data_IF_897592812175
#
_entry.id   IF_897592812175
#
_cell.length_a   1.000
_cell.length_b   1.000
_cell.length_c   1.000
_cell.angle_alpha   90.00
_cell.angle_beta   90.00
_cell.angle_gamma   90.00
#
_symmetry.space_group_name_H-M   'P 1'
#
loop_
_entity.id
_entity.type
_entity.pdbx_description
1 polymer ?
#
# COMPACT_ATOMS: atom_id res chain seq x y z
N UNK A 1 23.06 52.74 12.13
CA UNK A 1 22.69 51.69 13.55
C UNK A 1 21.91 50.47 12.98
N UNK A 2 20.40 51.07 12.99
CA UNK A 2 19.57 49.73 12.97
C UNK A 2 19.67 49.46 10.82
N UNK A 3 20.24 50.28 10.22
CA UNK A 3 20.22 50.01 8.43
C UNK A 3 21.57 49.74 7.99
N UNK A 4 22.47 49.70 9.02
CA UNK A 4 23.38 49.23 8.58
C UNK A 4 24.41 47.71 8.93
N UNK A 5 22.60 47.15 10.47
CA UNK A 5 22.81 46.15 11.03
C UNK A 5 22.44 44.87 10.06
N UNK A 6 21.01 45.63 9.35
CA UNK A 6 20.46 45.36 8.39
C UNK A 6 21.30 44.64 6.47
N UNK A 7 22.17 45.48 6.56
CA UNK A 7 22.85 45.36 5.27
C UNK A 7 24.33 44.31 5.56
N UNK A 8 25.01 44.66 7.08
CA UNK A 8 26.00 43.42 7.61
C UNK A 8 25.09 41.52 7.78
N UNK A 9 23.88 41.77 8.11
CA UNK A 9 22.78 40.39 8.22
C UNK A 9 22.46 39.90 6.63
N UNK A 10 21.98 40.93 5.70
CA UNK A 10 21.93 40.38 4.31
C UNK A 10 23.53 40.06 3.81
N UNK A 11 24.40 40.65 3.83
CA UNK A 11 25.88 40.07 3.37
C UNK A 11 26.22 38.74 3.65
N UNK A 12 25.67 38.20 5.32
CA UNK A 12 26.37 37.45 5.50
C UNK A 12 25.34 36.32 4.98
N UNK A 13 23.88 36.46 4.53
CA UNK A 13 22.90 35.63 4.17
C UNK A 13 23.49 34.70 2.31
N UNK A 14 22.99 33.83 2.51
CA UNK A 14 23.41 32.84 1.46
C UNK A 14 22.46 33.40 0.22
N UNK A 15 22.60 33.08 -0.76
CA UNK A 15 22.17 33.17 -1.80
C UNK A 15 20.47 32.79 -2.11
N UNK A 16 20.21 31.62 -1.34
CA UNK A 16 19.15 31.14 -1.68
C UNK A 16 17.96 31.68 -0.32
N UNK A 17 18.86 31.87 0.54
CA UNK A 17 18.12 32.66 1.92
C UNK A 17 18.16 34.09 1.03
N UNK A 18 18.37 34.65 1.09
CA UNK A 18 18.34 36.06 0.21
C UNK A 18 16.90 36.31 -1.19
N UNK A 19 16.95 34.98 -1.96
CA UNK A 19 16.00 35.21 -2.96
C UNK A 19 14.57 34.53 -2.23
N UNK A 20 14.59 33.38 -1.18
CA UNK A 20 13.50 32.83 -0.58
C UNK A 20 12.98 34.59 0.62
N UNK A 21 13.85 34.90 1.16
CA UNK A 21 13.51 36.17 1.79
C UNK A 21 12.70 37.31 0.92
N UNK A 22 13.20 37.14 -0.68
CA UNK A 22 12.62 38.32 -1.24
C UNK A 22 11.33 37.93 -2.11
N UNK A 23 11.64 36.32 -1.78
CA UNK A 23 10.07 35.97 -2.66
C UNK A 23 8.71 35.03 -1.62
N UNK A 24 9.18 34.16 -1.40
CA UNK A 24 8.12 33.33 -0.40
C UNK A 24 7.97 33.92 0.96
N UNK A 25 9.27 34.83 1.99
CA UNK A 25 9.23 34.89 2.70
C UNK A 25 8.74 36.57 2.99
N UNK A 26 8.70 37.35 2.22
CA UNK A 26 8.89 38.63 1.70
C UNK A 26 7.67 39.24 2.46
N UNK A 27 6.55 38.52 2.97
CA UNK A 27 5.59 39.49 3.98
C UNK A 27 5.74 39.52 5.12
N UNK A 28 7.13 38.70 5.98
CA UNK A 28 7.63 38.60 7.18
C UNK A 28 8.63 40.05 7.20
N UNK A 29 9.00 40.63 6.38
CA UNK A 29 9.83 41.36 6.32
C UNK A 29 9.50 43.15 5.51
N UNK A 30 9.63 43.86 6.26
CA UNK A 30 9.17 45.58 6.03
C UNK A 30 10.16 46.03 4.49
N UNK A 31 9.46 46.79 4.45
CA UNK A 31 9.91 47.78 2.96
C UNK A 31 11.31 47.93 2.84
N UNK A 32 11.66 48.56 3.87
CA UNK A 32 12.89 49.22 3.89
C UNK A 32 14.60 47.86 4.19
N UNK A 33 13.61 46.84 4.43
CA UNK A 33 14.88 45.09 4.85
C UNK A 33 14.38 44.92 3.21
N UNK A 34 13.62 44.61 2.92
CA UNK A 34 13.17 44.11 1.07
C UNK A 34 14.39 45.23 0.68
N UNK A 35 14.03 46.46 0.69
CA UNK A 35 15.11 47.57 -0.58
C UNK A 35 16.64 46.89 -0.30
N UNK A 36 17.09 46.43 0.85
CA UNK A 36 18.22 46.20 1.02
C UNK A 36 18.77 44.93 0.47
N UNK A 37 17.79 43.76 0.74
CA UNK A 37 17.57 42.75 -0.01
C UNK A 37 18.16 42.61 -1.46
N UNK A 38 17.00 43.44 -2.14
CA UNK A 38 17.11 43.83 -3.49
C UNK A 38 18.28 44.70 -3.80
N UNK A 39 19.00 45.13 -3.28
CA UNK A 39 20.68 45.46 -3.12
C UNK A 39 21.35 44.38 -3.75
N UNK A 40 21.30 43.42 -2.12
CA UNK A 40 22.50 42.67 -2.07
C UNK A 40 22.40 41.69 -3.36
N UNK A 41 20.86 41.22 -3.75
CA UNK A 41 20.73 40.60 -5.09
C UNK A 41 21.65 40.72 -6.04
N UNK A 42 21.20 42.45 -5.98
CA UNK A 42 21.92 43.11 -7.67
C UNK A 42 23.43 43.25 -7.51
N UNK A 43 23.94 43.36 -6.60
CA UNK A 43 25.42 43.35 -6.18
C UNK A 43 26.02 42.04 -5.91
N UNK A 44 25.22 40.69 -6.08
CA UNK A 44 25.78 39.35 -6.29
C UNK A 44 25.52 38.78 -7.51
N UNK A 45 24.64 39.88 -8.94
CA UNK A 45 24.07 39.76 -10.19
C UNK A 45 23.31 38.22 -10.07
N UNK A 46 22.42 38.30 -8.93
CA UNK A 46 21.22 37.11 -8.78
C UNK A 46 19.99 37.43 -9.41
N UNK A 47 19.45 37.17 -10.63
CA UNK A 47 18.26 37.35 -11.44
C UNK A 47 17.38 36.20 -10.68
N UNK A 48 16.29 36.60 -10.06
CA UNK A 48 14.78 35.76 -9.95
C UNK A 48 14.31 35.53 -10.70
N UNK A 49 14.00 35.47 -12.13
CA UNK A 49 13.45 34.61 -12.89
C UNK A 49 14.81 33.70 -13.69
N UNK A 50 15.92 33.97 -13.78
CA UNK A 50 17.40 33.48 -14.18
C UNK A 50 17.47 32.32 -13.21
N UNK A 51 17.32 32.39 -11.36
CA UNK A 51 17.44 31.36 -10.91
C UNK A 51 16.05 30.06 -10.82
N UNK A 52 14.98 30.99 -11.64
CA UNK A 52 13.61 29.69 -11.62
C UNK A 52 14.15 29.02 -12.56
N UNK A 53 15.24 28.75 -12.98
CA UNK A 53 15.67 27.83 -14.56
C UNK A 53 17.34 27.49 -14.18
N UNK A 54 17.36 25.97 -14.63
CA UNK A 54 16.77 24.90 -14.53
C UNK A 54 16.12 24.46 -13.59
N UNK A 55 15.11 23.95 -13.44
CA UNK A 55 14.41 22.95 -12.66
C UNK A 55 15.05 21.54 -12.93
N UNK A 56 15.00 20.83 -11.79
CA UNK A 56 15.35 19.80 -11.25
C UNK A 56 14.29 18.62 -11.66
N UNK A 57 14.49 17.47 -12.27
CA UNK A 57 13.40 16.78 -12.64
C UNK A 57 13.88 15.31 -12.75
N UNK A 58 13.26 14.47 -11.42
CA UNK A 58 13.63 13.05 -11.73
C UNK A 58 12.10 12.01 -11.88
N UNK A 59 12.80 11.32 -12.87
CA UNK A 59 11.40 10.25 -12.94
C UNK A 59 11.58 8.54 -11.97
N UNK A 60 10.96 8.40 -11.40
CA UNK A 60 11.15 7.34 -10.13
C UNK A 60 12.87 7.15 -9.41
N UNK A 61 13.34 6.17 -9.97
CA UNK A 61 14.75 6.30 -9.42
C UNK A 61 16.18 6.69 -10.84
N UNK A 62 15.54 7.30 -11.19
CA UNK A 62 16.35 7.59 -12.16
C UNK A 62 17.00 8.76 -12.35
N UNK A 63 18.56 8.70 -13.22
CA UNK A 63 19.38 10.28 -12.83
C UNK A 63 18.71 11.65 -12.58
N UNK A 64 18.69 12.02 -12.02
CA UNK A 64 18.03 14.26 -12.28
C UNK A 64 18.85 14.41 -13.54
N UNK A 65 17.53 15.40 -13.61
CA UNK A 65 18.32 16.34 -14.94
C UNK A 65 17.78 17.68 -14.75
N UNK A 66 18.57 18.43 -15.12
CA UNK A 66 18.38 20.39 -15.03
C UNK A 66 17.48 20.28 -16.49
N UNK A 67 16.56 20.94 -16.33
CA UNK A 67 15.31 21.78 -17.31
C UNK A 67 14.27 22.53 -17.69
N UNK A 68 14.69 23.58 -18.55
CA UNK A 68 14.02 24.28 -18.57
C UNK A 68 12.15 24.48 -17.76
N UNK A 69 11.25 25.11 -17.63
CA UNK A 69 10.62 24.13 -16.78
C UNK A 69 9.17 24.03 -17.96
N UNK A 70 8.90 24.40 -19.31
CA UNK A 70 8.06 24.15 -19.97
C UNK A 70 8.76 22.92 -20.64
N UNK A 71 10.04 22.13 -20.29
CA UNK A 71 10.72 20.85 -20.60
C UNK A 71 10.33 20.01 -19.43
N UNK A 72 10.58 20.37 -18.79
CA UNK A 72 9.91 19.74 -17.39
C UNK A 72 8.70 18.81 -17.34
N UNK A 73 7.35 20.37 -17.97
CA UNK A 73 6.06 20.28 -18.22
C UNK A 73 5.82 19.25 -19.04
N UNK A 74 6.83 19.22 -20.49
CA UNK A 74 6.70 18.62 -21.53
C UNK A 74 6.64 16.83 -21.03
N UNK A 75 7.33 16.33 -20.41
CA UNK A 75 7.76 15.54 -19.82
C UNK A 75 6.84 14.90 -19.02
N UNK A 76 6.24 15.66 -17.99
CA UNK A 76 4.82 15.43 -17.16
C UNK A 76 3.88 14.97 -17.99
N UNK A 77 3.76 15.57 -19.03
CA UNK A 77 2.58 14.68 -20.09
C UNK A 77 2.73 13.03 -20.37
N UNK A 78 3.93 12.56 -19.95
CA UNK A 78 3.79 10.90 -20.52
C UNK A 78 2.85 10.49 -19.62
N UNK A 79 2.74 9.16 -20.42
CA UNK A 79 1.54 8.31 -19.73
C UNK A 79 2.54 7.59 -18.46
N UNK A 80 2.07 7.52 -17.17
CA UNK A 80 2.30 6.98 -15.97
C UNK A 80 1.50 5.82 -15.97
N UNK A 81 2.27 4.63 -15.36
CA UNK A 81 1.36 4.01 -14.40
C UNK A 81 1.13 4.61 -12.84
N UNK A 82 0.23 4.10 -12.21
CA UNK A 82 -0.16 4.00 -10.92
C UNK A 82 1.25 4.18 -9.50
N UNK A 83 2.39 3.37 -10.39
CA UNK A 83 3.62 3.61 -9.28
C UNK A 83 4.58 4.21 -9.58
N UNK A 84 4.51 5.64 -11.13
CA UNK A 84 5.07 5.92 -11.90
C UNK A 84 5.01 7.76 -10.49
N UNK A 85 6.48 8.15 -10.76
CA UNK A 85 5.94 9.35 -9.92
C UNK A 85 7.26 10.26 -10.32
N UNK A 86 7.25 11.49 -10.33
CA UNK A 86 8.01 12.72 -10.83
C UNK A 86 8.33 13.30 -9.51
N UNK A 87 9.85 13.66 -9.45
CA UNK A 87 10.03 14.39 -8.17
C UNK A 87 10.78 15.93 -8.88
N UNK A 88 10.04 16.42 -8.77
CA UNK A 88 10.71 18.48 -9.14
C UNK A 88 10.94 19.16 -7.77
N UNK A 89 11.90 19.82 -8.03
CA UNK A 89 12.81 20.88 -7.19
C UNK A 89 13.16 21.77 -7.81
N UNK A 90 12.70 22.51 -7.21
CA UNK A 90 13.02 24.36 -7.43
C UNK A 90 14.77 24.53 -6.88
N UNK A 91 14.95 25.77 -7.16
CA UNK A 91 16.30 26.55 -6.50
C UNK A 91 16.56 26.66 -5.16
N UNK A 92 15.17 26.74 -4.53
CA UNK A 92 15.09 26.66 -3.07
C UNK A 92 15.11 25.31 -2.49
N UNK A 93 15.03 24.28 -2.73
CA UNK A 93 15.12 23.31 -2.88
C UNK A 93 13.63 22.48 -1.82
N UNK A 94 12.67 23.26 -2.39
CA UNK A 94 11.31 22.58 -2.63
C UNK A 94 11.02 21.57 -3.40
N UNK A 95 10.61 20.25 -3.24
CA UNK A 95 10.10 19.37 -4.34
C UNK A 95 8.46 19.14 -4.23
N UNK A 96 8.37 18.69 -5.53
CA UNK A 96 6.88 18.45 -5.60
C UNK A 96 7.21 16.73 -6.12
N UNK A 97 6.54 15.82 -5.59
CA UNK A 97 6.54 14.24 -6.17
C UNK A 97 4.72 14.28 -6.47
N UNK A 98 5.15 13.92 -7.91
CA UNK A 98 4.48 14.28 -8.57
C UNK A 98 3.45 12.65 -9.20
N UNK A 99 2.16 12.09 -8.55
CA UNK A 99 1.91 11.00 -9.24
C UNK A 99 0.73 11.16 -10.47
N UNK A 100 0.37 10.37 -10.89
CA UNK A 100 -0.86 10.09 -11.80
C UNK A 100 -2.10 9.25 -10.78
N UNK A 101 -3.27 9.82 -10.42
CA UNK A 101 -4.10 8.61 -10.14
C UNK A 101 -5.25 8.84 -11.41
N UNK A 102 -6.00 7.93 -11.07
CA UNK A 102 -7.67 8.07 -11.54
C UNK A 102 -8.06 9.14 -12.10
N UNK A 103 -8.32 10.27 -10.81
CA UNK A 103 -8.66 11.20 -10.47
C UNK A 103 -8.11 12.74 -10.77
N UNK A 104 -7.10 12.10 -10.89
CA UNK A 104 -6.16 13.68 -11.67
C UNK A 104 -5.36 13.12 -11.12
N UNK A 105 -3.65 13.86 -10.89
CA UNK A 105 -2.64 14.35 -10.31
C UNK A 105 -2.75 14.51 -8.45
N UNK A 106 -1.72 13.69 -7.80
CA UNK A 106 -1.73 13.69 -6.65
C UNK A 106 -0.57 14.00 -6.36
N UNK A 107 -0.13 15.16 -5.63
CA UNK A 107 0.81 16.13 -5.53
C UNK A 107 1.48 15.81 -3.52
N UNK A 108 2.91 16.12 -3.61
CA UNK A 108 2.86 16.05 -2.25
C UNK A 108 4.26 17.19 -2.23
N UNK A 109 4.01 17.94 -1.40
CA UNK A 109 5.16 19.36 -1.02
C UNK A 109 5.92 18.72 0.11
N UNK A 110 7.25 19.04 -0.19
CA UNK A 110 8.29 18.54 0.77
C UNK A 110 9.46 19.96 0.43
N UNK A 111 9.49 20.00 1.89
CA UNK A 111 10.54 21.53 1.66
C UNK A 111 11.93 20.52 2.61
N UNK A 112 13.08 20.49 1.83
CA UNK A 112 13.63 19.56 2.02
C UNK A 112 13.50 18.20 1.95
N UNK A 113 13.81 17.60 3.48
CA UNK A 113 13.18 16.23 3.70
C UNK A 113 11.92 16.35 4.21
N UNK A 114 11.51 17.06 4.89
CA UNK A 114 10.41 17.18 5.58
C UNK A 114 9.56 17.04 4.76
N UNK A 115 8.04 16.59 5.36
CA UNK A 115 6.68 16.40 4.55
C UNK A 115 6.16 17.57 5.01
N UNK A 116 5.51 18.36 4.10
CA UNK A 116 4.14 19.29 4.32
C UNK A 116 3.45 19.19 4.08
N UNK A 117 2.38 18.51 2.71
CA UNK A 117 1.00 18.56 2.55
C UNK A 117 0.91 18.20 1.24
N UNK A 118 -0.17 17.71 1.20
CA UNK A 118 -0.32 16.46 -0.27
C UNK A 118 -1.82 17.46 -0.87
N UNK A 119 -1.80 17.21 -1.90
CA UNK A 119 -2.76 17.76 -2.95
C UNK A 119 -3.55 17.05 -4.02
N UNK A 120 -4.46 17.28 -4.26
CA UNK A 120 -4.75 16.57 -5.33
C UNK A 120 -5.41 17.61 -7.03
N UNK A 121 -5.06 17.35 -7.93
CA UNK A 121 -5.13 18.77 -9.21
C UNK A 121 -6.21 17.84 -9.94
N UNK A 122 -7.29 17.92 -10.47
CA UNK A 122 -8.25 17.54 -11.34
C UNK A 122 -7.94 17.77 -12.68
N UNK A 123 -6.70 18.57 -12.98
CA UNK A 123 -6.48 18.60 -14.71
C UNK A 123 -4.97 18.81 -15.07
N UNK A 124 -4.60 18.39 -15.69
CA UNK A 124 -3.06 19.11 -16.73
C UNK A 124 -2.51 20.29 -16.21
N UNK A 125 -3.95 21.05 -16.92
CA UNK A 125 -3.95 22.75 -17.14
C UNK A 125 -3.96 23.00 -15.97
N UNK A 126 -4.25 23.01 -14.56
CA UNK A 126 -3.88 23.43 -13.36
C UNK A 126 -2.51 22.98 -12.85
N UNK A 127 -2.28 21.34 -12.92
CA UNK A 127 -1.31 21.14 -12.84
C UNK A 127 0.17 21.97 -13.45
N UNK A 128 -0.06 22.23 -14.40
CA UNK A 128 1.06 22.90 -15.15
C UNK A 128 1.12 24.48 -14.46
N UNK A 129 0.01 24.90 -14.13
CA UNK A 129 -0.26 26.48 -13.67
C UNK A 129 0.74 26.62 -12.25
N UNK A 130 0.18 25.26 -11.56
CA UNK A 130 0.58 24.74 -10.23
C UNK A 130 2.54 25.22 -10.49
N UNK A 131 2.90 24.35 -11.26
CA UNK A 131 4.11 23.66 -11.22
C UNK A 131 5.02 25.45 -11.85
N UNK A 132 4.55 26.28 -12.80
CA UNK A 132 5.00 27.17 -13.36
C UNK A 132 5.34 28.50 -11.87
N UNK A 133 4.60 28.44 -11.06
CA UNK A 133 3.96 29.35 -10.29
C UNK A 133 5.51 28.57 -9.14
N UNK A 134 5.19 27.29 -8.66
CA UNK A 134 6.09 26.83 -7.76
C UNK A 134 7.40 27.34 -8.30
N UNK A 135 8.00 27.01 -9.28
CA UNK A 135 9.36 27.20 -9.76
C UNK A 135 9.78 28.44 -10.05
N UNK A 136 8.45 29.23 -9.84
CA UNK A 136 9.24 30.86 -10.33
C UNK A 136 8.86 31.30 -8.83
N UNK A 137 8.57 30.33 -7.24
CA UNK A 137 8.44 31.29 -6.47
C UNK A 137 7.13 32.08 -5.77
N UNK A 138 6.41 31.97 -6.64
CA UNK A 138 4.83 32.99 -6.58
C UNK A 138 3.92 31.84 -5.91
N UNK A 139 2.93 32.66 -5.08
CA UNK A 139 2.32 31.75 -4.74
C UNK A 139 1.25 31.21 -5.33
N UNK A 140 1.89 29.72 -5.20
CA UNK A 140 0.99 28.57 -6.58
C UNK A 140 -0.12 27.66 -5.24
N UNK A 141 -0.54 28.41 -3.76
CA UNK A 141 -1.33 27.63 -3.23
C UNK A 141 -2.90 28.04 -3.89
N UNK A 142 -2.97 29.30 -4.19
CA UNK A 142 -4.07 30.02 -4.89
C UNK A 142 -4.76 29.18 -5.98
N UNK A 143 -4.16 28.59 -6.68
CA UNK A 143 -4.58 27.35 -7.83
C UNK A 143 -5.01 26.41 -6.82
N UNK A 144 -5.44 25.81 -5.64
CA UNK A 144 -5.31 24.68 -5.02
C UNK A 144 -6.86 24.96 -3.96
N UNK A 145 -7.87 24.76 -4.65
CA UNK A 145 -8.94 24.92 -3.66
C UNK A 145 -9.26 23.86 -2.56
N UNK A 146 -9.36 24.38 -1.30
CA UNK A 146 -8.95 23.97 -0.31
C UNK A 146 -9.81 22.44 0.19
N UNK A 147 -11.01 21.77 -0.72
CA UNK A 147 -11.49 20.23 -0.98
C UNK A 147 -10.66 19.49 -1.47
N UNK A 148 -9.86 20.03 -2.36
CA UNK A 148 -8.06 19.39 -2.98
C UNK A 148 -7.07 19.42 -1.56
N UNK A 149 -7.27 19.74 -0.53
CA UNK A 149 -6.00 19.57 0.58
C UNK A 149 -6.11 18.19 1.35
N UNK A 150 -5.40 17.19 1.11
CA UNK A 150 -5.54 15.47 1.17
C UNK A 150 -5.23 15.38 2.43
N UNK A 151 -4.28 16.14 3.21
CA UNK A 151 -4.36 16.10 4.85
C UNK A 151 -5.59 15.92 6.00
N UNK A 152 -6.74 17.34 5.03
CA UNK A 152 -7.58 17.00 5.61
C UNK A 152 -8.89 16.29 5.42
N UNK A 153 -8.34 14.77 4.39
CA UNK A 153 -8.98 14.05 4.03
C UNK A 153 -8.94 12.62 4.90
N UNK A 154 -10.36 12.56 5.42
CA UNK A 154 -10.23 10.92 6.15
C UNK A 154 -10.19 8.97 5.51
N UNK A 155 -9.22 8.54 5.84
CA UNK A 155 -9.72 7.39 5.57
C UNK A 155 -11.11 6.74 5.94
N UNK A 156 -11.46 6.41 4.91
CA UNK A 156 -12.94 5.62 5.26
C UNK A 156 -13.26 4.49 5.20
N UNK A 157 -12.12 3.54 4.59
CA UNK A 157 -12.25 1.94 4.46
C UNK A 157 -10.90 1.95 4.15
N UNK A 158 -10.30 0.81 4.94
CA UNK A 158 -9.06 0.15 4.67
C UNK A 158 -9.24 -1.54 4.30
N UNK A 159 -8.70 -2.09 3.35
CA UNK A 159 -8.81 -3.36 3.05
C UNK A 159 -7.67 -3.63 1.92
N UNK A 160 -7.31 -4.81 1.81
CA UNK A 160 -6.32 -5.69 1.62
C UNK A 160 -7.24 -6.12 -0.03
N UNK A 161 -8.62 -6.37 0.00
CA UNK A 161 -9.48 -6.50 -1.50
C UNK A 161 -9.34 -5.46 -1.82
N UNK A 162 -9.12 -5.73 -3.31
CA UNK A 162 -9.29 -5.17 -4.49
C UNK A 162 -10.94 -4.97 -4.62
N UNK A 163 -11.38 -5.98 -4.98
CA UNK A 163 -12.81 -6.06 -5.32
C UNK A 163 -13.31 -5.44 -4.01
N UNK A 164 -13.69 -5.68 -2.94
CA UNK A 164 -14.12 -4.74 -1.92
C UNK A 164 -13.63 -3.06 -2.07
N UNK A 165 -12.82 -2.54 -2.72
CA UNK A 165 -12.79 -1.29 -2.42
C UNK A 165 -12.89 -0.68 -3.94
N UNK A 166 -13.39 -1.55 -5.16
CA UNK A 166 -13.28 -0.94 -6.39
C UNK A 166 -14.82 -0.81 -5.88
N UNK A 167 -15.26 -1.98 -5.03
CA UNK A 167 -17.12 -2.06 -5.28
C UNK A 167 -17.34 -0.47 -4.16
N UNK A 168 -17.04 -0.43 -3.11
CA UNK A 168 -17.13 1.39 -2.21
C UNK A 168 -16.95 2.19 -3.34
N UNK A 169 -15.44 2.36 -3.75
CA UNK A 169 -15.20 3.51 -4.79
C UNK A 169 -16.39 3.60 -5.84
N UNK A 170 -16.89 2.46 -6.77
CA UNK A 170 -17.91 2.82 -7.50
C UNK A 170 -19.21 3.39 -6.73
N UNK A 171 -19.49 3.00 -5.83
CA UNK A 171 -20.61 3.20 -5.22
C UNK A 171 -20.82 4.94 -4.45
N UNK A 172 -19.65 5.04 -4.25
CA UNK A 172 -19.24 6.46 -4.05
C UNK A 172 -19.50 7.02 -5.02
N UNK A 173 -19.13 6.99 -6.11
CA UNK A 173 -19.07 7.73 -7.64
C UNK A 173 -20.81 8.34 -7.83
N UNK A 174 -21.30 6.72 -7.59
CA UNK A 174 -22.82 7.37 -7.97
C UNK A 174 -23.51 8.16 -7.20
N UNK A 175 -22.77 8.42 -5.82
CA UNK A 175 -23.28 9.08 -4.57
C UNK A 175 -23.27 10.41 -4.90
N UNK A 176 -21.97 10.73 -5.94
CA UNK A 176 -21.15 12.42 -5.83
C UNK A 176 -20.11 12.33 -4.78
N UNK A 177 -19.87 11.41 -4.01
CA UNK A 177 -18.87 11.11 -3.19
C UNK A 177 -17.97 11.27 -3.57
N UNK A 178 -16.88 12.91 -3.21
CA UNK A 178 -15.65 12.78 -3.84
C UNK A 178 -14.58 11.75 -3.25
N UNK A 179 -13.43 10.90 -3.72
CA UNK A 179 -12.75 9.98 -3.37
C UNK A 179 -11.19 10.00 -3.96
N UNK A 180 -10.42 9.43 -2.97
CA UNK A 180 -9.13 8.87 -3.89
C UNK A 180 -9.08 7.25 -3.57
N UNK A 181 -8.20 6.39 -4.46
CA UNK A 181 -7.64 4.76 -3.98
C UNK A 181 -6.28 4.95 -3.73
N UNK A 182 -5.84 4.83 -2.51
CA UNK A 182 -4.37 4.47 -1.93
C UNK A 182 -3.84 3.62 -1.61
N UNK A 183 -2.95 2.96 -1.93
CA UNK A 183 -2.31 1.78 -1.61
C UNK A 183 -1.74 2.58 -0.15
N UNK A 184 -1.71 1.95 0.47
CA UNK A 184 -0.61 1.79 2.30
C UNK A 184 0.63 1.73 1.26
N UNK A 185 1.48 3.38 1.50
CA UNK A 185 2.76 3.83 0.87
C UNK A 185 3.68 2.99 2.06
N UNK A 186 4.47 2.29 1.84
CA UNK A 186 5.47 2.04 2.45
C UNK A 186 6.25 3.27 3.40
N UNK A 187 6.30 4.25 2.44
CA UNK A 187 7.36 5.60 3.15
C UNK A 187 6.61 6.43 4.35
N UNK A 188 5.37 6.08 4.77
CA UNK A 188 5.34 6.81 6.00
C UNK A 188 5.96 5.53 7.58
N UNK A 189 5.99 4.18 6.96
CA UNK A 189 5.94 3.15 7.99
C UNK A 189 7.53 3.01 8.24
N UNK A 190 8.60 3.53 6.79
CA UNK A 190 10.04 2.87 7.24
C UNK A 190 10.32 3.49 8.77
N UNK A 191 9.58 3.93 9.94
CA UNK A 191 10.02 4.43 10.92
C UNK A 191 8.71 3.25 12.48
N UNK A 192 8.44 2.53 12.08
CA UNK A 192 7.63 1.23 12.70
C UNK A 192 8.11 0.19 12.45
N UNK A 193 9.15 -0.25 13.69
CA UNK A 193 9.70 -1.77 13.42
C UNK A 193 9.08 -2.97 13.76
N UNK A 194 8.24 -3.25 13.37
CA UNK A 194 7.06 -4.63 13.49
C UNK A 194 6.91 -5.32 11.81
N UNK A 195 7.49 -6.19 12.00
CA UNK A 195 7.60 -7.42 10.43
C UNK A 195 6.31 -8.13 10.51
N UNK A 196 5.63 -8.32 9.38
CA UNK A 196 4.31 -9.31 8.90
C UNK A 196 4.64 -8.39 7.25
N UNK A 197 4.78 -9.91 6.54
CA UNK A 197 5.16 -9.42 4.91
C UNK A 197 3.92 -8.27 4.83
N UNK A 198 4.48 -7.35 3.86
CA UNK A 198 3.46 -6.40 3.88
C UNK A 198 2.15 -6.63 2.91
N UNK A 199 1.23 -6.81 3.37
CA UNK A 199 -0.19 -6.34 2.58
C UNK A 199 -0.35 -4.87 2.73
N UNK A 200 -0.39 -4.96 1.33
CA UNK A 200 -0.32 -3.39 1.26
C UNK A 200 -1.95 -2.96 1.11
N UNK A 201 -2.56 -2.80 2.23
CA UNK A 201 -4.17 -2.40 1.86
C UNK A 201 -4.01 -1.32 1.07
N UNK A 202 -5.41 -1.05 0.86
CA UNK A 202 -5.80 -0.73 -0.17
C UNK A 202 -6.83 0.63 1.17
N UNK A 203 -6.52 1.84 0.82
CA UNK A 203 -7.44 3.29 1.57
C UNK A 203 -8.57 3.89 0.77
N UNK A 204 -9.51 4.29 0.45
CA UNK A 204 -10.33 5.13 0.42
C UNK A 204 -10.07 5.93 1.08
N UNK A 205 -9.96 7.20 0.83
CA UNK A 205 -9.34 8.44 1.63
C UNK A 205 -10.90 9.19 0.92
N UNK A 206 -11.72 10.36 1.58
CA UNK A 206 -12.88 11.51 1.00
C UNK A 206 -12.71 12.25 2.22
N UNK A 207 -12.69 13.68 1.33
CA UNK A 207 -13.04 15.05 2.53
C UNK A 207 -14.04 14.50 3.60
N UNK A 208 -13.54 15.08 4.36
CA UNK A 208 -13.64 15.20 5.91
C UNK A 208 -15.60 15.90 6.03
N UNK A 209 -15.79 16.25 5.06
CA UNK A 209 -16.88 17.50 5.30
C UNK A 209 -18.01 16.57 4.62
N UNK A 210 -17.32 15.53 3.37
CA UNK A 210 -18.78 14.36 3.45
C UNK A 210 -18.62 13.12 3.80
N UNK A 211 -18.24 12.69 5.06
CA UNK A 211 -18.05 11.98 5.77
C UNK A 211 -19.43 11.12 5.98
N UNK A 212 -20.32 11.95 6.65
CA UNK A 212 -21.76 12.04 6.49
C UNK A 212 -22.77 11.59 5.05
N UNK A 213 -22.01 11.64 3.96
CA UNK A 213 -22.75 11.31 2.76
C UNK A 213 -22.11 9.85 2.38
N UNK A 214 -20.62 9.64 2.77
CA UNK A 214 -19.95 8.53 2.11
C UNK A 214 -20.45 7.05 3.79
N UNK A 215 -21.14 7.71 5.08
CA UNK A 215 -20.86 6.49 5.89
C UNK A 215 -22.59 6.66 5.19
N UNK A 216 -23.48 6.79 4.58
CA UNK A 216 -25.07 6.30 4.09
C UNK A 216 -24.83 5.82 2.61
N UNK A 217 -23.83 6.10 2.29
CA UNK A 217 -23.18 4.82 1.14
C UNK A 217 -23.05 3.22 1.38
N UNK A 218 -22.18 3.39 2.55
CA UNK A 218 -21.59 2.13 3.50
C UNK A 218 -22.75 1.82 4.09
N UNK A 219 -23.52 2.56 4.64
CA UNK A 219 -25.12 1.79 5.15
C UNK A 219 -25.58 1.05 4.41
N UNK A 220 -26.13 1.82 2.99
CA UNK A 220 -26.79 1.06 1.74
C UNK A 220 -25.68 -0.21 1.60
N UNK A 221 -24.59 -0.62 1.48
CA UNK A 221 -23.67 -1.60 1.08
C UNK A 221 -24.38 -2.82 2.40
N UNK A 222 -24.22 -2.41 3.90
CA UNK A 222 -24.28 -3.15 4.78
C UNK A 222 -25.61 -3.35 4.56
N UNK A 223 -26.93 -2.79 4.14
CA UNK A 223 -28.75 -3.09 3.85
C UNK A 223 -28.03 -4.30 2.72
N UNK A 224 -27.11 -4.23 1.68
CA UNK A 224 -27.45 -4.94 0.47
C UNK A 224 -26.77 -6.56 0.74
N UNK A 225 -25.83 -6.38 1.66
CA UNK A 225 -25.02 -7.56 2.51
C UNK A 225 -26.64 -8.24 2.92
N UNK A 226 -27.29 -7.77 3.89
CA UNK A 226 -27.65 -8.25 5.14
C UNK A 226 -29.28 -9.30 4.08
N UNK A 227 -29.07 -8.00 2.76
CA UNK A 227 -30.49 -8.96 1.68
C UNK A 227 -29.62 -10.01 1.05
N UNK A 228 -28.82 -9.98 1.26
CA UNK A 228 -28.30 -10.80 0.16
C UNK A 228 -27.88 -12.32 1.13
N UNK A 229 -27.68 -11.79 2.33
CA UNK A 229 -27.99 -13.06 3.35
C UNK A 229 -29.08 -14.28 3.46
N UNK A 230 -30.33 -12.73 3.46
CA UNK A 230 -31.54 -13.84 3.23
C UNK A 230 -31.85 -14.15 1.93
N UNK A 231 -31.03 -13.64 1.17
CA UNK A 231 -31.17 -14.43 -0.20
C UNK A 231 -30.74 -15.78 -0.19
N UNK A 232 -29.58 -15.84 0.42
CA UNK A 232 -28.22 -17.02 0.74
C UNK A 232 -29.75 -18.22 1.14
N UNK A 233 -30.00 -17.80 2.43
CA UNK A 233 -31.13 -18.50 3.36
C UNK A 233 -31.76 -19.48 2.34
N UNK A 234 -32.82 -18.25 1.86
CA UNK A 234 -34.16 -18.98 0.88
C UNK A 234 -33.99 -19.85 -0.57
N UNK A 235 -32.00 -19.59 -0.69
CA UNK A 235 -31.70 -20.56 -1.93
C UNK A 235 -31.44 -21.92 -1.60
N UNK A 236 -30.51 -21.78 -0.78
CA UNK A 236 -30.51 -23.12 0.45
C UNK A 236 -31.60 -23.57 0.79
N UNK A 237 -32.88 -23.05 1.75
CA UNK A 237 -34.05 -23.84 1.75
C UNK A 237 -34.69 -24.58 0.09
N UNK A 238 -34.27 -24.01 -0.66
CA UNK A 238 -34.74 -24.85 -1.82
C UNK A 238 -33.77 -25.48 -2.61
N UNK A 239 -32.93 -26.01 -2.27
CA UNK A 239 -31.32 -26.39 -2.57
C UNK A 239 -31.17 -25.94 -4.19
N UNK A 240 -31.24 -24.68 -4.44
CA UNK A 240 -30.29 -24.16 -5.79
C UNK A 240 -28.74 -23.46 -5.22
N UNK A 241 -28.20 -24.83 -5.49
CA UNK A 241 -26.82 -24.87 -4.82
C UNK A 241 -26.24 -23.94 -6.28
N UNK A 242 -26.57 -23.47 -7.43
CA UNK A 242 -25.44 -23.16 -8.68
C UNK A 242 -26.06 -21.43 -8.22
N UNK A 243 -27.39 -21.07 -7.75
CA UNK A 243 -27.70 -19.46 -7.58
C UNK A 243 -26.94 -19.50 -6.16
N UNK A 244 -27.48 -20.06 -5.48
CA UNK A 244 -26.64 -19.97 -3.76
C UNK A 244 -25.56 -19.83 -4.02
N UNK A 245 -24.26 -20.42 -5.09
CA UNK A 245 -23.19 -19.93 -5.18
C UNK A 245 -22.80 -18.51 -5.77
N UNK A 246 -24.03 -18.02 -6.66
CA UNK A 246 -23.47 -16.65 -6.84
C UNK A 246 -23.78 -15.67 -6.26
N UNK A 247 -24.67 -16.00 -5.09
CA UNK A 247 -24.48 -14.87 -4.02
C UNK A 247 -23.24 -14.86 -3.17
N UNK A 248 -22.94 -16.20 -3.01
CA UNK A 248 -21.58 -15.90 -2.05
C UNK A 248 -20.11 -15.78 -2.87
N UNK A 249 -20.51 -15.82 -4.31
CA UNK A 249 -19.25 -15.39 -4.93
C UNK A 249 -19.62 -13.97 -4.38
N UNK A 250 -20.74 -12.94 -4.44
CA UNK A 250 -20.20 -11.70 -3.82
C UNK A 250 -20.91 -11.33 -2.75
N UNK A 251 -20.94 -12.10 -1.81
CA UNK A 251 -20.80 -11.45 -0.53
C UNK A 251 -19.21 -11.59 -0.15
N UNK A 252 -18.74 -12.64 -0.90
CA UNK A 252 -16.83 -12.89 -0.45
C UNK A 252 -15.97 -11.38 -0.49
N UNK A 253 -16.97 -10.92 -2.10
CA UNK A 253 -16.18 -9.72 -2.49
C UNK A 253 -16.57 -8.18 -1.31
N UNK A 254 -17.67 -8.48 -0.58
CA UNK A 254 -18.21 -7.60 0.19
C UNK A 254 -17.83 -7.40 1.59
N UNK A 255 -17.47 -9.16 1.87
CA UNK A 255 -17.04 -9.38 3.16
C UNK A 255 -15.76 -10.36 3.00
N UNK A 256 -14.21 -9.51 2.57
CA UNK A 256 -13.28 -10.21 2.47
C UNK A 256 -12.89 -10.92 3.39
N UNK A 257 -12.86 -9.99 4.41
CA UNK A 257 -12.63 -10.59 6.20
C UNK A 257 -13.80 -11.65 6.66
N UNK A 258 -14.91 -12.21 6.00
CA UNK A 258 -15.72 -12.64 7.18
C UNK A 258 -15.65 -14.35 6.84
N UNK A 259 -15.34 -15.38 7.66
CA UNK A 259 -14.53 -16.48 7.61
C UNK A 259 -15.89 -17.31 7.21
N UNK A 260 -17.29 -16.97 8.22
CA UNK A 260 -18.89 -17.64 7.72
C UNK A 260 -18.48 -17.38 6.33
N UNK A 261 -18.80 -16.31 5.36
CA UNK A 261 -18.89 -16.11 3.99
C UNK A 261 -18.37 -17.18 3.31
N UNK A 262 -17.14 -17.47 3.45
CA UNK A 262 -15.95 -18.02 3.13
C UNK A 262 -16.46 -19.66 3.23
N UNK A 263 -17.01 -19.98 4.12
CA UNK A 263 -16.88 -21.36 4.76
C UNK A 263 -18.57 -21.99 4.12
N UNK A 264 -19.22 -20.90 3.62
CA UNK A 264 -20.53 -21.45 3.79
C UNK A 264 -20.51 -21.41 1.70
N UNK A 265 -19.37 -20.61 1.54
CA UNK A 265 -19.22 -20.60 -0.36
C UNK A 265 -18.13 -21.64 -0.49
N UNK A 266 -17.58 -22.36 0.47
CA UNK A 266 -16.89 -23.58 0.33
C UNK A 266 -17.84 -24.79 0.48
N UNK A 267 -18.94 -25.21 1.67
CA UNK A 267 -19.11 -26.11 1.60
C UNK A 267 -20.42 -25.99 0.21
N UNK A 268 -21.12 -25.08 -0.40
CA UNK A 268 -21.77 -24.74 -1.84
C UNK A 268 -20.56 -25.66 -2.89
N UNK A 269 -19.59 -25.97 -2.58
CA UNK A 269 -18.69 -25.66 -3.66
C UNK A 269 -18.39 -27.14 -3.73
N UNK A 270 -18.05 -27.73 -2.53
CA UNK A 270 -17.38 -28.65 -2.13
C UNK A 270 -18.83 -29.58 -2.38
N UNK A 271 -20.21 -29.30 -2.26
CA UNK A 271 -21.49 -29.85 -2.63
C UNK A 271 -21.82 -30.16 -4.60
N UNK A 272 -21.12 -29.18 -4.74
CA UNK A 272 -21.29 -28.90 -6.27
C UNK A 272 -20.08 -29.85 -6.86
N UNK A 273 -19.16 -30.43 -6.42
CA UNK A 273 -18.27 -31.12 -6.58
C UNK A 273 -16.64 -30.44 -7.42
N UNK A 274 -17.11 -29.16 -6.93
CA UNK A 274 -15.91 -28.08 -7.50
C UNK A 274 -14.60 -28.10 -6.43
N UNK A 275 -14.23 -28.96 -6.15
CA UNK A 275 -13.06 -29.23 -5.01
C UNK A 275 -11.75 -28.45 -5.02
N UNK A 276 -11.33 -27.62 -6.23
CA UNK A 276 -10.03 -26.93 -5.97
C UNK A 276 -10.56 -25.39 -5.28
N UNK A 277 -11.77 -25.14 -6.06
CA UNK A 277 -12.46 -23.53 -5.80
C UNK A 277 -13.14 -23.77 -4.38
N UNK A 278 -13.32 -25.03 -3.60
CA UNK A 278 -14.12 -25.33 -2.47
C UNK A 278 -12.55 -25.19 -1.48
N UNK A 279 -11.53 -25.71 -1.53
CA UNK A 279 -10.40 -25.69 -0.91
C UNK A 279 -9.86 -24.50 -0.79
N UNK A 280 -9.74 -23.48 -2.30
CA UNK A 280 -9.12 -22.23 -1.28
C UNK A 280 -10.39 -21.34 -0.81
N UNK A 281 -11.64 -21.70 -0.78
CA UNK A 281 -12.70 -20.78 -0.18
C UNK A 281 -12.33 -21.51 1.63
N UNK A 282 -12.14 -22.70 1.94
CA UNK A 282 -12.22 -23.23 3.16
C UNK A 282 -10.44 -22.75 3.43
N UNK A 283 -9.64 -22.37 2.39
CA UNK A 283 -8.09 -21.83 3.04
C UNK A 283 -8.79 -20.15 3.74
N UNK A 284 -9.41 -19.64 2.96
CA UNK A 284 -9.94 -18.17 2.81
C UNK A 284 -10.46 -18.20 4.40
N UNK A 285 -10.99 -18.98 4.67
CA UNK A 285 -12.25 -19.26 6.13
C UNK A 285 -11.23 -19.79 7.17
N UNK A 286 -9.98 -20.30 6.84
CA UNK A 286 -9.09 -20.62 8.12
C UNK A 286 -8.52 -19.23 8.51
N UNK A 287 -7.79 -18.79 7.31
CA UNK A 287 -7.36 -17.62 7.40
C UNK A 287 -7.77 -16.51 8.37
N UNK A 288 -9.28 -16.45 7.70
CA UNK A 288 -10.41 -15.60 8.07
C UNK A 288 -10.81 -15.39 9.91
N UNK A 289 -10.73 -16.67 9.61
CA UNK A 289 -11.31 -17.34 11.44
C UNK A 289 -10.15 -17.35 12.74
N UNK A 290 -9.05 -17.92 12.27
CA UNK A 290 -7.88 -17.90 12.87
C UNK A 290 -7.70 -15.82 13.41
N UNK A 291 -7.92 -15.03 12.24
CA UNK A 291 -7.16 -13.59 12.62
C UNK A 291 -8.98 -13.46 13.62
N UNK A 292 -9.91 -13.74 13.30
CA UNK A 292 -11.04 -13.82 14.37
C UNK A 292 -11.28 -14.08 15.43
N UNK A 293 -10.25 -15.53 15.90
CA UNK A 293 -10.28 -16.21 16.65
C UNK A 293 -11.67 -17.41 16.51
N UNK A 294 -12.10 -17.53 15.67
CA UNK A 294 -13.37 -18.40 15.39
C UNK A 294 -13.17 -20.23 15.27
N UNK A 295 -12.21 -20.78 16.18
CA UNK A 295 -11.72 -22.06 16.12
C UNK A 295 -12.42 -22.85 15.73
N UNK A 296 -14.46 -22.75 15.85
CA UNK A 296 -15.07 -23.69 15.48
C UNK A 296 -14.80 -24.14 13.64
N UNK A 297 -15.02 -22.50 13.12
CA UNK A 297 -14.90 -22.85 11.50
C UNK A 297 -13.57 -23.17 11.15
N UNK A 298 -12.58 -23.23 12.36
CA UNK A 298 -11.60 -23.48 11.43
C UNK A 298 -10.70 -24.78 11.86
N UNK A 299 -11.40 -25.72 12.52
CA UNK A 299 -11.70 -26.84 12.63
C UNK A 299 -12.48 -27.77 11.83
N UNK A 300 -13.84 -26.99 11.05
CA UNK A 300 -14.69 -27.69 10.38
C UNK A 300 -13.45 -27.27 9.40
N UNK A 301 -13.48 -26.50 8.54
CA UNK A 301 -12.83 -26.48 7.75
C UNK A 301 -11.30 -27.44 7.04
N UNK A 302 -10.43 -27.20 7.96
CA UNK A 302 -10.02 -28.13 8.45
C UNK A 302 -10.32 -29.64 7.68
N UNK A 303 -11.29 -30.42 8.52
CA UNK A 303 -12.13 -31.66 8.22
C UNK A 303 -12.28 -31.58 6.59
N UNK A 304 -13.03 -30.20 6.34
CA UNK A 304 -13.04 -30.49 4.64
C UNK A 304 -12.25 -30.79 3.69
N UNK A 305 -11.26 -30.20 4.40
CA UNK A 305 -9.44 -29.52 3.46
C UNK A 305 -8.89 -31.15 3.42
N UNK A 306 -9.06 -32.32 4.14
CA UNK A 306 -8.79 -33.15 4.45
C UNK A 306 -9.79 -34.32 3.46
N UNK A 307 -10.75 -34.49 3.50
CA UNK A 307 -11.94 -34.50 3.01
C UNK A 307 -11.39 -34.71 1.54
N UNK A 308 -10.96 -33.49 0.42
CA UNK A 308 -10.90 -32.96 -0.62
C UNK A 308 -9.67 -33.29 -1.12
N UNK A 309 -9.01 -33.67 -0.16
CA UNK A 309 -7.42 -34.82 -0.58
C UNK A 309 -7.86 -35.77 -0.86
N UNK A 310 -9.10 -36.51 -0.25
CA UNK A 310 -9.46 -37.91 -0.60
C UNK A 310 -9.74 -38.32 -2.08
N UNK A 311 -10.52 -36.93 -2.61
CA UNK A 311 -10.57 -36.59 -3.81
C UNK A 311 -10.00 -36.30 -5.12
N UNK A 312 -9.40 -35.51 -4.88
CA UNK A 312 -8.73 -34.29 -5.57
C UNK A 312 -7.20 -35.32 -5.31
N UNK A 313 -6.45 -35.22 -6.50
CA UNK A 313 -4.55 -35.15 -5.96
C UNK A 313 -4.04 -33.69 -5.09
N UNK A 314 -3.37 -34.02 -4.36
CA UNK A 314 -2.61 -32.93 -3.25
C UNK A 314 -2.53 -31.91 -3.64
N UNK A 315 -2.48 -31.07 -3.31
CA UNK A 315 -2.08 -29.34 -3.95
C UNK A 315 -1.82 -29.01 -2.81
N UNK A 316 -0.01 -27.93 -3.67
CA UNK A 316 0.82 -28.05 -2.20
C UNK A 316 -0.05 -26.46 -1.17
N UNK A 317 -0.93 -25.78 -1.67
CA UNK A 317 -1.92 -25.32 -0.86
C UNK A 317 -2.46 -25.59 0.74
N UNK A 318 -3.11 -26.47 -0.42
CA UNK A 318 -4.07 -27.30 0.84
C UNK A 318 -2.80 -28.11 1.87
N UNK A 319 -1.82 -28.79 1.33
CA UNK A 319 -1.10 -28.97 2.27
C UNK A 319 -0.40 -28.50 3.43
N UNK A 320 0.37 -27.29 3.00
CA UNK A 320 0.83 -25.82 3.84
C UNK A 320 -0.52 -26.11 5.03
N UNK A 321 -1.47 -25.68 4.83
CA UNK A 321 -2.82 -25.33 5.80
C UNK A 321 -2.61 -26.40 6.61
N UNK A 322 -2.57 -27.71 6.15
CA UNK A 322 -2.77 -28.81 6.94
C UNK A 322 -1.81 -29.15 8.13
N UNK A 323 -0.94 -28.99 7.29
CA UNK A 323 0.94 -28.60 7.63
C UNK A 323 0.81 -27.91 9.07
N UNK A 324 0.38 -26.64 8.71
CA UNK A 324 0.51 -25.55 9.47
C UNK A 324 -0.52 -25.92 11.02
N UNK A 325 -1.93 -26.48 10.68
CA UNK A 325 -2.79 -27.11 12.18
C UNK A 325 -2.02 -28.63 12.67
N UNK A 326 -1.60 -28.83 12.14
CA UNK A 326 -1.19 -30.23 12.79
C UNK A 326 0.26 -29.70 13.89
N UNK A 327 1.30 -28.38 13.68
CA UNK A 327 1.99 -27.78 14.11
C UNK A 327 1.48 -26.73 15.01
N UNK A 328 0.26 -26.62 14.97
CA UNK A 328 -0.51 -26.16 16.06
C UNK A 328 -0.90 -26.70 17.28
N UNK A 329 -1.43 -28.13 16.62
CA UNK A 329 -2.02 -29.51 17.17
C UNK A 329 -0.92 -29.80 17.96
N UNK A 330 0.54 -29.18 17.96
CA UNK A 330 1.51 -30.42 18.70
C UNK A 330 1.70 -31.59 17.75
N UNK A 331 1.43 -31.97 16.52
CA UNK A 331 1.39 -32.99 15.81
C UNK A 331 2.99 -33.02 15.11
N UNK A 332 4.13 -32.73 15.43
CA UNK A 332 4.92 -32.79 14.33
C UNK A 332 5.20 -33.79 13.58
N UNK A 333 4.62 -34.70 13.50
CA UNK A 333 4.93 -35.81 12.34
C UNK A 333 4.06 -35.92 11.72
N UNK A 334 3.07 -35.44 11.86
CA UNK A 334 1.76 -35.20 10.71
C UNK A 334 2.18 -33.84 9.61
N UNK A 335 2.54 -32.94 10.50
CA UNK A 335 3.40 -32.00 9.83
C UNK A 335 4.52 -32.19 8.48
N UNK A 336 5.49 -33.06 8.98
CA UNK A 336 6.51 -33.34 8.64
C UNK A 336 6.31 -34.17 7.14
N UNK A 337 4.58 -34.94 7.17
CA UNK A 337 4.32 -35.86 6.23
C UNK A 337 4.11 -34.89 5.33
N UNK A 338 3.25 -34.09 5.41
CA UNK A 338 2.68 -33.21 4.74
C UNK A 338 3.69 -32.25 3.62
N UNK A 339 4.76 -31.73 4.81
CA UNK A 339 5.87 -30.82 3.99
C UNK A 339 6.95 -31.59 3.17
N UNK A 340 6.99 -33.14 3.12
CA UNK A 340 7.55 -34.05 2.31
C UNK A 340 6.76 -33.98 0.82
N UNK A 341 5.33 -34.23 1.56
CA UNK A 341 4.42 -34.32 0.08
C UNK A 341 4.50 -33.26 -0.73
N UNK A 342 4.94 -31.93 0.09
CA UNK A 342 4.78 -31.00 -0.90
C UNK A 342 6.30 -30.45 -1.37
N UNK A 343 7.61 -30.81 -1.03
CA UNK A 343 8.65 -31.20 -1.26
C UNK A 343 8.24 -31.93 -2.62
N UNK A 344 7.91 -32.91 -2.67
CA UNK A 344 7.91 -34.24 -3.91
C UNK A 344 6.75 -33.32 -4.99
N UNK A 345 5.55 -32.67 -4.88
CA UNK A 345 5.40 -32.05 -5.76
C UNK A 345 6.15 -30.70 -6.60
N UNK A 346 6.81 -29.79 -5.71
CA UNK A 346 7.30 -28.83 -5.92
C UNK A 346 9.06 -28.79 -4.84
N UNK A 347 9.68 -29.32 -5.12
CA UNK A 347 11.19 -29.35 -4.58
C UNK A 347 11.76 -27.95 -4.61
N UNK A 348 11.37 -27.00 -4.56
CA UNK A 348 11.84 -25.60 -4.54
C UNK A 348 11.13 -24.73 -3.69
N UNK A 349 10.03 -25.43 -3.04
CA UNK A 349 9.04 -24.79 -1.96
C UNK A 349 9.91 -24.70 -0.53
N UNK A 350 10.16 -23.38 -0.76
CA UNK A 350 10.83 -22.27 0.34
C UNK A 350 9.98 -22.84 1.69
N UNK A 351 8.72 -22.83 1.71
CA UNK A 351 8.38 -22.79 3.44
C UNK A 351 7.96 -24.25 3.63
N UNK A 352 8.37 -24.76 2.77
CA UNK A 352 8.34 -26.65 3.51
C UNK A 352 10.05 -26.82 3.53
N UNK A 353 10.85 -26.43 2.90
CA UNK A 353 12.48 -26.16 3.27
C UNK A 353 12.87 -25.80 4.90
N UNK A 354 12.08 -24.62 5.05
CA UNK A 354 12.01 -23.80 6.31
C UNK A 354 11.52 -24.66 7.58
N UNK A 355 10.31 -25.16 7.49
CA UNK A 355 9.34 -25.98 8.35
C UNK A 355 10.11 -27.45 8.98
N UNK A 356 10.87 -27.98 7.50
CA UNK A 356 11.38 -29.24 7.52
C UNK A 356 12.31 -29.41 8.52
N UNK A 357 12.99 -27.88 8.29
CA UNK A 357 14.15 -27.56 8.85
C UNK A 357 14.49 -27.74 10.41
N UNK A 358 13.37 -26.28 11.01
CA UNK A 358 12.63 -26.71 11.99
C UNK A 358 12.44 -27.69 12.99
N UNK A 359 11.37 -28.48 12.06
CA UNK A 359 10.97 -30.35 12.35
C UNK A 359 12.24 -31.26 12.46
N UNK A 360 13.00 -31.13 11.76
CA UNK A 360 14.29 -32.25 11.79
C UNK A 360 15.61 -31.32 13.11
N UNK A 361 15.71 -30.04 13.15
CA UNK A 361 16.67 -30.11 14.02
C UNK A 361 16.14 -29.78 16.22
N UNK A 362 14.71 -30.42 15.86
CA UNK A 362 14.07 -30.77 17.34
C UNK A 362 14.69 -32.33 17.44
N UNK A 363 15.42 -32.67 17.29
CA UNK A 363 16.15 -34.05 17.49
C UNK A 363 17.58 -34.31 16.82
N UNK A 364 18.61 -34.02 17.71
CA UNK A 364 19.93 -33.73 17.38
C UNK A 364 20.63 -34.93 16.70
N UNK A 365 19.77 -36.14 16.36
CA UNK A 365 20.18 -36.90 15.37
C UNK A 365 19.77 -36.56 13.99
N UNK A 366 19.40 -35.75 14.13
CA UNK A 366 18.10 -35.35 12.70
C UNK A 366 18.87 -33.84 11.99
N UNK A 367 20.53 -33.36 13.15
CA UNK A 367 21.13 -32.24 12.42
C UNK A 367 21.33 -31.92 11.20
N UNK A 368 21.80 -33.08 10.48
CA UNK A 368 21.91 -33.52 9.42
C UNK A 368 21.00 -33.36 8.45
N UNK A 369 19.87 -33.64 8.71
CA UNK A 369 18.57 -32.98 7.90
C UNK A 369 18.41 -31.78 7.99
N UNK A 370 18.79 -31.16 9.15
CA UNK A 370 18.47 -29.75 9.31
C UNK A 370 18.75 -28.95 8.67
N UNK A 371 20.29 -28.84 8.70
CA UNK A 371 21.52 -28.61 7.62
C UNK A 371 21.34 -28.31 6.26
N UNK A 372 20.26 -29.55 5.98
CA UNK A 372 20.27 -29.81 4.19
C UNK A 372 18.86 -28.49 3.68
N UNK A 373 17.77 -28.58 4.58
CA UNK A 373 16.78 -28.20 4.40
C UNK A 373 17.20 -26.62 4.60
N UNK A 374 17.68 -26.10 6.04
CA UNK A 374 18.16 -25.05 6.39
C UNK A 374 18.51 -24.24 4.97
N UNK A 375 19.70 -25.17 4.36
CA UNK A 375 20.73 -24.28 3.41
C UNK A 375 19.51 -24.37 1.87
N UNK A 376 18.89 -25.48 1.73
CA UNK A 376 18.11 -25.13 0.47
C UNK A 376 17.37 -23.88 0.85
N UNK A 377 17.13 -23.82 1.96
CA UNK A 377 15.51 -22.68 1.81
C UNK A 377 16.65 -21.21 2.22
N UNK A 378 17.68 -20.95 2.62
CA UNK A 378 18.62 -19.70 2.62
C UNK A 378 18.57 -19.41 0.81
N UNK A 379 19.20 -20.60 0.41
CA UNK A 379 19.37 -20.87 -1.33
C UNK A 379 17.76 -20.21 -2.44
N UNK A 380 16.59 -20.85 -1.60
CA UNK A 380 15.61 -20.49 -2.72
C UNK A 380 15.68 -19.17 -2.26
N UNK A 381 15.43 -18.53 -0.74
CA UNK A 381 14.99 -16.98 -0.34
C UNK A 381 16.48 -15.90 0.10
N UNK A 382 17.14 -15.13 -0.89
CA UNK A 382 18.54 -15.27 -0.51
C UNK A 382 18.41 -13.80 0.68
N UNK A 383 16.95 -13.03 0.44
CA UNK A 383 17.55 -11.85 1.28
C UNK A 383 15.89 -12.00 2.18
N UNK A 384 15.62 -13.63 2.80
CA UNK A 384 14.84 -13.40 3.57
C UNK A 384 15.18 -12.88 5.37
N UNK A 385 13.82 -11.98 5.55
CA UNK A 385 14.09 -11.68 6.99
C UNK A 385 14.30 -11.92 8.50
N UNK A 386 14.35 -13.67 7.89
CA UNK A 386 14.87 -14.26 9.55
C UNK A 386 16.23 -15.06 8.61
N UNK A 387 16.94 -14.79 8.20
CA UNK A 387 17.93 -15.47 7.40
C UNK A 387 19.43 -15.32 8.44
N UNK A 388 19.22 -14.22 9.14
CA UNK A 388 20.92 -14.12 10.05
C UNK A 388 20.25 -15.15 10.98
N UNK A 389 18.36 -15.51 11.75
CA UNK A 389 18.28 -16.23 12.58
C UNK A 389 18.40 -18.01 12.22
N UNK A 390 18.18 -17.85 11.01
CA UNK A 390 18.43 -19.64 10.20
C UNK A 390 19.94 -19.87 9.97
N UNK A 391 20.79 -18.57 9.86
CA UNK A 391 21.87 -18.79 9.55
C UNK A 391 22.69 -19.11 10.62
N UNK A 392 22.41 -18.59 12.29
CA UNK A 392 22.38 -18.89 13.67
C UNK A 392 22.96 -20.18 13.50
N UNK A 393 21.22 -20.73 13.66
CA UNK A 393 21.10 -22.45 13.97
C UNK A 393 21.96 -23.34 13.42
N UNK A 394 22.85 -22.83 11.56
CA UNK A 394 23.39 -24.01 10.98
C UNK A 394 24.70 -23.60 11.59
N UNK A 395 25.15 -22.47 11.82
CA UNK A 395 26.54 -22.46 12.66
C UNK A 395 26.72 -23.27 13.85
N UNK A 396 25.57 -23.59 14.67
CA UNK A 396 25.14 -24.15 16.09
C UNK A 396 25.51 -25.57 15.55
N UNK A 397 24.63 -26.04 14.65
CA UNK A 397 24.70 -27.48 14.00
C UNK A 397 26.29 -28.02 13.83
N UNK A 398 27.17 -26.75 13.10
CA UNK A 398 28.05 -27.18 12.24
C UNK A 398 29.20 -27.03 13.64
#
# INVERSE_FOLDING_TARGET
>A
MAQENWKEQCSQMSDRELVRAATIDREEFNEQFLEIIAGELRDRNIDLAGVAEPVKLRFNDQVERALAIEEALAELKRELTARDSWSLTNYLEETLVIQKDAAGFLLHYYFEEQYHNSFLLNSFDTLAQTVRQFCRFEDWYENIEHDFYLDDWSVLVSSPSRDYIDIIAAALDKSGVRHIVRGSSPGWAEWIPMGRGSSSSLNILIPREQGGAAERVLDEIEKTIEALHRQADALAEKGDLPKELEVYNYLAKLQPDDEVVFFNRALILFDLERYPEAASSFIQAVINGIAAKHLAVVEDSKTYLQEILQKIPPEPEILHTLASFSLEEEQPAEAEKYYRMILDLKPGDEIAHLNLGYLCYRDERRNHQALQHFREYLKLKPGAEDWEAVEAIIKEIE
#
